data_IF_436103501998
#
_entry.id   IF_436103501998
#
_cell.length_a   1.000
_cell.length_b   1.000
_cell.length_c   1.000
_cell.angle_alpha   90.00
_cell.angle_beta   90.00
_cell.angle_gamma   90.00
#
_symmetry.space_group_name_H-M   'P 1'
#
loop_
_entity.id
_entity.type
_entity.pdbx_description
1 polymer ?
#
# COMPACT_ATOMS: atom_id res chain seq x y z
N UNK A 1 -40.32 2.33 72.39
CA UNK A 1 -40.41 3.40 71.72
C UNK A 1 -38.91 3.27 70.94
N UNK A 2 -37.92 2.70 71.74
CA UNK A 2 -36.53 2.07 71.00
C UNK A 2 -35.94 1.52 69.90
N UNK A 3 -37.21 0.00 70.23
CA UNK A 3 -36.98 -0.83 68.89
C UNK A 3 -37.79 -0.77 67.71
N UNK A 4 -38.52 0.50 67.26
CA UNK A 4 -39.22 1.11 66.12
C UNK A 4 -38.21 1.76 65.49
N UNK A 5 -37.33 2.72 66.44
CA UNK A 5 -36.18 3.53 65.45
C UNK A 5 -34.98 2.80 64.62
N UNK A 6 -34.95 1.48 65.19
CA UNK A 6 -33.78 0.53 64.41
C UNK A 6 -34.19 0.20 63.15
N UNK A 7 -35.91 -0.56 63.57
CA UNK A 7 -36.17 -1.03 61.98
C UNK A 7 -36.40 -0.27 60.93
N UNK A 8 -36.61 1.01 61.01
CA UNK A 8 -36.80 2.06 60.20
C UNK A 8 -34.86 2.40 59.48
N UNK A 9 -34.43 2.29 60.67
CA UNK A 9 -33.06 2.64 59.67
C UNK A 9 -32.25 1.83 59.03
N UNK A 10 -32.84 0.07 59.34
CA UNK A 10 -32.31 -0.49 58.86
C UNK A 10 -33.07 -0.94 57.19
N UNK A 11 -34.15 -0.55 57.05
CA UNK A 11 -35.31 -0.53 56.26
C UNK A 11 -34.95 0.76 55.07
N UNK A 12 -34.02 1.80 55.73
CA UNK A 12 -33.86 2.54 55.21
C UNK A 12 -32.27 2.51 54.22
N UNK A 13 -31.32 2.10 55.27
CA UNK A 13 -29.89 1.72 54.32
C UNK A 13 -30.20 -0.01 53.55
N UNK A 14 -31.10 -0.70 53.71
CA UNK A 14 -31.79 -1.59 52.47
C UNK A 14 -32.05 -1.19 51.43
N UNK A 15 -32.77 0.08 51.49
CA UNK A 15 -33.49 0.81 50.09
C UNK A 15 -32.12 1.56 49.19
N UNK A 16 -31.07 2.15 50.21
CA UNK A 16 -29.90 3.16 49.88
C UNK A 16 -29.56 1.84 48.86
N UNK A 17 -28.65 0.73 49.61
CA UNK A 17 -28.05 -0.39 49.04
C UNK A 17 -29.01 -0.60 47.67
N UNK A 18 -29.83 -0.45 47.88
CA UNK A 18 -31.12 -1.40 46.47
C UNK A 18 -30.95 -0.35 45.35
N UNK A 19 -31.27 0.69 46.15
CA UNK A 19 -31.03 1.65 44.46
C UNK A 19 -29.33 1.93 44.36
N UNK A 20 -28.85 1.92 45.08
CA UNK A 20 -27.18 2.16 44.57
C UNK A 20 -26.88 0.47 43.50
N UNK A 21 -27.43 -0.66 44.01
CA UNK A 21 -27.02 -1.92 42.76
C UNK A 21 -27.95 -1.44 41.79
N UNK A 22 -29.23 -1.20 41.87
CA UNK A 22 -29.90 -0.26 40.50
C UNK A 22 -29.33 0.12 39.73
N UNK A 23 -28.76 1.73 40.02
CA UNK A 23 -28.42 2.43 39.83
C UNK A 23 -26.45 2.12 39.08
N UNK A 24 -25.91 0.90 39.29
CA UNK A 24 -24.91 0.46 38.78
C UNK A 24 -25.41 -0.69 38.07
N UNK A 25 -26.49 -1.20 37.88
CA UNK A 25 -27.14 -2.03 37.00
C UNK A 25 -27.56 -1.55 35.67
N UNK A 26 -27.92 -0.05 35.53
CA UNK A 26 -28.72 0.47 34.78
C UNK A 26 -27.31 1.32 33.38
N UNK A 27 -26.23 1.40 34.14
CA UNK A 27 -25.08 1.72 33.25
C UNK A 27 -24.11 0.41 32.47
N UNK A 28 -24.87 -0.47 32.55
CA UNK A 28 -24.15 -1.42 31.82
C UNK A 28 -25.21 -2.47 30.80
N UNK A 29 -26.23 -1.64 30.13
CA UNK A 29 -26.38 -2.20 28.82
C UNK A 29 -26.37 -1.47 27.28
N UNK A 30 -25.80 -0.48 27.32
CA UNK A 30 -25.79 -0.04 25.96
C UNK A 30 -24.33 0.51 25.20
N UNK A 31 -23.27 0.81 26.30
CA UNK A 31 -22.00 1.48 25.83
C UNK A 31 -21.08 0.68 26.13
N UNK A 32 -20.79 -0.66 26.50
CA UNK A 32 -20.19 -1.86 27.17
C UNK A 32 -19.56 -3.07 26.17
N UNK A 33 -21.03 -2.84 25.07
CA UNK A 33 -20.48 -3.45 24.05
C UNK A 33 -19.65 -2.58 22.45
N UNK A 34 -20.10 -1.41 22.57
CA UNK A 34 -19.29 -0.03 21.52
C UNK A 34 -18.12 -0.28 21.89
N UNK A 35 -18.08 0.50 23.41
CA UNK A 35 -16.84 0.43 23.80
C UNK A 35 -15.68 -0.60 23.78
N UNK A 36 -15.80 -1.59 23.04
CA UNK A 36 -14.59 -2.80 23.01
C UNK A 36 -15.02 -3.15 21.66
N UNK A 37 -16.09 -2.34 20.94
CA UNK A 37 -15.41 -2.08 19.01
C UNK A 37 -14.61 -1.05 18.54
N UNK A 38 -14.58 0.04 19.77
CA UNK A 38 -13.94 1.23 19.70
C UNK A 38 -12.70 1.63 20.20
N UNK A 39 -11.71 0.80 20.32
CA UNK A 39 -10.12 0.81 20.90
C UNK A 39 -9.91 2.50 20.41
N UNK A 40 -9.02 3.05 21.77
CA UNK A 40 -8.58 4.06 21.55
C UNK A 40 -7.67 3.89 20.11
N UNK A 41 -6.75 2.78 20.28
CA UNK A 41 -6.03 2.49 18.92
C UNK A 41 -6.62 2.56 17.41
N UNK A 42 -7.94 1.78 17.34
CA UNK A 42 -8.82 1.64 16.17
C UNK A 42 -9.54 3.24 15.67
N UNK A 43 -10.07 3.94 16.92
CA UNK A 43 -9.98 5.60 17.16
C UNK A 43 -8.85 6.02 15.97
N UNK A 44 -7.52 6.03 16.54
CA UNK A 44 -6.84 6.78 16.33
C UNK A 44 -6.25 6.12 14.39
N UNK A 45 -6.70 5.16 14.27
CA UNK A 45 -5.99 4.43 13.08
C UNK A 45 -7.34 5.07 11.81
N UNK A 46 -8.46 5.07 12.56
CA UNK A 46 -9.19 5.29 11.92
C UNK A 46 -9.33 7.16 11.33
N UNK A 47 -9.33 7.96 12.37
CA UNK A 47 -8.97 9.40 12.16
C UNK A 47 -7.65 9.84 11.34
N UNK A 48 -6.41 8.70 11.41
CA UNK A 48 -5.55 8.84 10.45
C UNK A 48 -5.61 8.26 9.22
N UNK A 49 -6.38 7.54 8.79
CA UNK A 49 -7.23 6.92 7.49
C UNK A 49 -7.97 8.10 6.87
N UNK A 50 -8.95 9.04 7.53
CA UNK A 50 -9.37 9.85 7.47
C UNK A 50 -8.94 11.24 6.47
N UNK A 51 -8.17 11.67 7.40
CA UNK A 51 -7.11 12.79 7.99
C UNK A 51 -6.43 12.41 6.21
N UNK A 52 -5.69 11.77 5.85
CA UNK A 52 -4.81 11.20 4.93
C UNK A 52 -5.17 10.86 3.29
N UNK A 53 -6.75 10.32 3.59
CA UNK A 53 -7.95 10.32 2.35
C UNK A 53 -8.76 10.88 2.42
N UNK A 54 -8.59 12.57 2.78
CA UNK A 54 -9.39 13.59 2.58
C UNK A 54 -9.11 14.23 1.16
N UNK A 55 -10.27 14.75 0.92
CA UNK A 55 -10.82 14.98 -1.08
C UNK A 55 -9.79 16.59 -0.70
N UNK A 56 -9.45 17.37 0.10
CA UNK A 56 -8.66 18.38 0.63
C UNK A 56 -7.25 18.07 -0.16
N UNK A 57 -6.49 17.16 -0.06
CA UNK A 57 -5.57 16.55 -0.43
C UNK A 57 -5.28 16.39 -1.75
N UNK A 58 -6.54 15.92 -2.70
CA UNK A 58 -6.28 16.06 -3.67
C UNK A 58 -5.71 14.49 -4.31
N UNK A 59 -5.76 13.62 -3.54
CA UNK A 59 -4.76 12.40 -3.76
C UNK A 59 -3.00 12.32 -3.59
N UNK A 60 -2.86 13.30 -2.93
CA UNK A 60 -1.22 13.54 -2.36
C UNK A 60 -0.50 12.42 -3.60
N UNK A 61 -0.86 13.72 -4.79
CA UNK A 61 -0.03 13.07 -6.15
C UNK A 61 1.53 14.23 -5.47
N UNK A 62 2.40 13.10 -6.14
CA UNK A 62 4.10 13.64 -5.50
C UNK A 62 3.83 14.64 -6.09
N UNK A 63 4.96 15.60 -5.14
CA UNK A 63 5.21 16.99 -5.70
C UNK A 63 4.03 18.06 -5.58
N UNK A 64 2.54 17.40 -5.05
CA UNK A 64 1.44 18.54 -4.93
C UNK A 64 1.50 19.13 -3.69
N UNK A 65 0.56 20.37 -3.29
CA UNK A 65 0.73 20.46 -2.38
C UNK A 65 -0.32 19.89 -1.12
N UNK A 66 -1.19 18.87 -1.94
CA UNK A 66 -1.42 17.47 -1.07
C UNK A 66 -0.67 16.47 -0.60
N UNK A 67 0.20 16.13 -1.08
CA UNK A 67 1.63 15.55 -0.87
C UNK A 67 2.31 16.55 0.49
N UNK A 68 2.67 17.48 0.31
CA UNK A 68 2.90 18.67 1.59
C UNK A 68 2.35 18.50 2.28
N UNK A 69 0.62 18.69 2.04
CA UNK A 69 -0.20 18.40 3.32
C UNK A 69 -0.09 17.93 4.58
N UNK A 70 -0.22 16.58 3.76
CA UNK A 70 0.24 15.30 3.95
C UNK A 70 1.43 14.83 5.07
N UNK A 71 2.65 15.03 4.26
CA UNK A 71 3.96 15.03 5.02
C UNK A 71 3.82 16.00 6.42
N UNK A 72 3.52 17.02 6.19
CA UNK A 72 3.07 18.39 7.77
C UNK A 72 2.18 17.56 8.38
N UNK A 73 1.11 17.14 8.75
CA UNK A 73 0.21 16.04 8.98
C UNK A 73 1.52 14.70 9.70
N UNK A 74 1.80 14.34 9.05
CA UNK A 74 2.63 12.85 9.41
C UNK A 74 3.73 13.24 10.52
N UNK A 75 4.24 14.74 9.97
CA UNK A 75 5.25 15.37 10.66
C UNK A 75 4.78 15.67 11.98
N UNK A 76 3.81 16.32 12.15
CA UNK A 76 2.95 17.08 13.60
C UNK A 76 2.82 15.40 14.30
N UNK A 77 2.08 14.91 13.77
CA UNK A 77 1.22 13.33 14.26
C UNK A 77 2.57 13.26 15.13
N UNK A 78 3.50 12.46 14.90
CA UNK A 78 5.46 12.36 15.26
C UNK A 78 5.45 12.91 16.32
N UNK A 79 5.79 14.33 16.23
CA UNK A 79 6.20 14.97 17.37
C UNK A 79 5.15 15.09 18.38
N UNK A 80 3.65 14.66 18.14
CA UNK A 80 2.60 14.91 19.02
C UNK A 80 2.39 13.27 20.08
N UNK A 81 3.27 12.54 18.98
CA UNK A 81 3.81 11.01 19.99
C UNK A 81 5.05 11.25 20.43
N UNK A 82 5.71 12.36 20.49
CA UNK A 82 7.24 12.51 21.25
C UNK A 82 8.54 11.64 20.26
N UNK A 83 8.53 11.29 18.85
CA UNK A 83 9.11 10.98 18.53
C UNK A 83 10.37 12.22 17.56
N UNK A 84 11.09 11.85 17.85
CA UNK A 84 12.24 12.79 17.44
C UNK A 84 12.15 12.98 15.88
N UNK A 85 11.84 13.93 15.81
CA UNK A 85 11.91 14.27 14.09
C UNK A 85 13.13 15.05 13.75
N UNK A 86 13.55 14.19 12.77
CA UNK A 86 14.92 14.46 12.04
C UNK A 86 15.27 14.88 11.15
N UNK A 87 14.26 14.83 10.23
CA UNK A 87 14.03 15.47 8.42
C UNK A 87 13.66 17.19 9.09
N UNK A 88 14.54 18.35 8.09
CA UNK A 88 14.24 19.48 8.42
C UNK A 88 12.63 19.77 8.23
N UNK A 89 11.93 21.20 8.57
CA UNK A 89 10.75 21.52 8.98
C UNK A 89 9.99 21.03 8.00
N UNK A 90 10.38 21.57 6.58
CA UNK A 90 9.24 21.36 5.18
C UNK A 90 9.61 19.51 4.57
N UNK A 91 9.96 18.77 5.25
CA UNK A 91 10.45 17.60 5.14
C UNK A 91 11.64 17.16 4.59
N UNK A 92 12.20 16.15 4.39
CA UNK A 92 13.47 16.00 3.57
C UNK A 92 13.32 15.89 1.76
N UNK A 93 13.40 16.77 1.52
CA UNK A 93 13.16 17.66 -0.07
C UNK A 93 14.45 16.91 -1.10
N UNK A 94 13.12 16.99 -2.31
CA UNK A 94 14.44 16.12 -3.24
C UNK A 94 13.78 16.28 -4.49
N UNK A 95 14.41 16.13 -5.67
CA UNK A 95 13.93 16.78 -6.88
C UNK A 95 14.00 15.62 -8.01
N UNK A 96 12.43 15.50 -8.51
CA UNK A 96 12.95 14.28 -9.76
C UNK A 96 12.39 14.91 -10.95
N UNK A 97 13.30 14.62 -11.77
CA UNK A 97 13.63 14.64 -13.07
C UNK A 97 11.80 14.45 -14.04
N UNK A 98 11.02 14.82 -14.42
CA UNK A 98 9.84 14.61 -15.47
C UNK A 98 10.13 13.87 -16.78
N UNK A 99 9.85 12.81 -17.42
CA UNK A 99 9.85 12.71 -19.08
C UNK A 99 9.80 14.25 -19.29
N UNK A 100 8.89 15.20 -19.91
CA UNK A 100 8.75 16.63 -19.63
C UNK A 100 10.23 17.37 -19.85
N UNK A 101 11.19 16.65 -18.79
CA UNK A 101 12.22 17.84 -18.63
C UNK A 101 12.14 18.61 -17.35
N UNK A 102 11.18 18.67 -16.88
CA UNK A 102 10.36 19.41 -15.48
C UNK A 102 11.39 19.14 -14.21
N UNK A 103 11.30 19.76 -13.00
CA UNK A 103 11.19 19.02 -12.04
C UNK A 103 10.19 18.70 -11.18
N UNK A 104 9.82 17.54 -10.59
CA UNK A 104 9.18 17.25 -9.63
C UNK A 104 9.96 17.05 -8.10
N UNK A 105 8.88 17.62 -7.56
CA UNK A 105 10.01 18.29 -6.30
C UNK A 105 8.50 17.54 -4.80
N UNK A 106 9.17 16.33 -3.91
CA UNK A 106 9.00 15.99 -3.05
C UNK A 106 9.63 15.81 -1.94
N UNK A 107 9.45 15.26 -0.88
CA UNK A 107 9.80 14.92 0.51
C UNK A 107 9.66 13.80 1.06
N UNK A 108 10.69 13.26 1.91
CA UNK A 108 9.95 12.00 2.85
C UNK A 108 9.79 12.90 4.45
N UNK A 109 9.64 12.55 4.63
CA UNK A 109 9.31 12.86 6.50
C UNK A 109 9.81 11.56 7.48
N UNK A 110 10.87 11.98 8.26
CA UNK A 110 11.63 10.57 8.95
C UNK A 110 11.59 11.24 10.45
N UNK A 111 10.88 9.89 11.51
CA UNK A 111 11.17 10.38 12.52
C UNK A 111 12.18 9.15 13.34
N UNK A 112 12.53 9.67 14.69
CA UNK A 112 13.52 8.23 15.01
C UNK A 112 13.22 8.58 17.19
N UNK A 113 13.82 6.97 17.06
CA UNK A 113 13.33 6.41 18.36
C UNK A 113 14.76 5.88 18.98
N UNK A 114 15.07 6.58 19.74
CA UNK A 114 16.32 5.36 20.00
C UNK A 114 16.33 4.71 20.89
N UNK A 115 17.12 3.67 20.02
CA UNK A 115 17.49 2.15 21.06
C UNK A 115 17.93 2.54 22.88
N UNK A 116 17.72 1.44 23.46
CA UNK A 116 18.73 1.24 25.32
C UNK A 116 20.10 0.70 24.92
N UNK A 117 20.17 0.12 24.56
CA UNK A 117 20.95 -0.44 23.90
C UNK A 117 22.27 0.00 23.82
N UNK A 118 23.60 -0.23 24.32
CA UNK A 118 24.97 0.52 24.02
C UNK A 118 25.38 0.44 22.57
N UNK A 119 25.41 -1.26 22.50
CA UNK A 119 25.99 -1.62 21.30
C UNK A 119 24.84 -1.71 20.31
N UNK A 120 23.80 -1.70 20.31
CA UNK A 120 22.56 -2.22 19.21
C UNK A 120 21.98 -0.46 19.15
N UNK A 121 22.05 0.00 19.95
CA UNK A 121 21.61 1.73 19.10
C UNK A 121 21.92 2.43 18.39
N UNK A 122 22.81 2.21 17.85
CA UNK A 122 23.61 2.72 16.51
C UNK A 122 23.32 1.90 15.05
N UNK A 123 22.31 0.63 15.34
CA UNK A 123 21.76 -0.12 14.39
C UNK A 123 20.05 0.48 14.49
N UNK A 124 19.83 -0.16 13.03
CA UNK A 124 18.72 0.47 12.41
C UNK A 124 17.89 -0.56 11.81
N UNK A 125 16.60 -0.48 12.46
CA UNK A 125 15.69 -0.33 12.01
C UNK A 125 14.53 0.65 10.86
N UNK A 126 14.56 0.15 9.72
CA UNK A 126 13.58 1.49 9.19
C UNK A 126 11.78 0.88 9.41
N UNK A 127 11.16 1.23 9.79
CA UNK A 127 9.73 1.21 8.99
C UNK A 127 9.38 2.15 8.24
N UNK A 128 8.69 1.49 6.93
CA UNK A 128 8.71 2.79 6.14
C UNK A 128 6.99 2.63 5.36
N UNK A 129 6.49 3.52 5.32
CA UNK A 129 5.04 3.59 4.24
C UNK A 129 5.09 4.85 2.63
N UNK A 130 4.77 4.29 2.31
CA UNK A 130 4.24 5.41 0.81
C UNK A 130 3.37 6.77 1.36
N UNK A 131 4.10 7.76 0.89
CA UNK A 131 3.40 9.07 1.23
C UNK A 131 2.71 9.68 0.49
N UNK A 132 3.13 9.34 -1.04
CA UNK A 132 1.79 9.88 -2.16
C UNK A 132 0.79 8.87 -2.62
N UNK A 133 0.59 9.45 -3.74
CA UNK A 133 -0.77 8.70 -4.34
C UNK A 133 -0.93 8.91 -5.30
N UNK A 134 -1.70 9.09 -6.29
CA UNK A 134 -2.23 9.41 -7.94
C UNK A 134 -2.81 10.39 -8.40
N UNK A 135 -3.25 11.12 -6.90
CA UNK A 135 -3.76 12.68 -7.36
C UNK A 135 -5.15 12.60 -8.05
N UNK A 136 -5.12 13.83 -8.86
CA UNK A 136 -6.30 13.81 -9.20
C UNK A 136 -6.37 13.09 -10.58
N UNK A 137 -7.33 13.55 -11.57
CA UNK A 137 -7.63 12.70 -13.13
C UNK A 137 -8.59 13.32 -13.99
N UNK A 138 -8.45 14.57 -14.72
CA UNK A 138 -9.04 15.17 -15.27
C UNK A 138 -10.11 14.16 -16.18
N UNK A 139 -11.85 14.23 -16.58
CA UNK A 139 -12.75 12.72 -17.11
C UNK A 139 -13.21 14.15 -17.60
N UNK A 140 -13.67 13.46 -18.89
CA UNK A 140 -14.76 14.38 -19.57
C UNK A 140 -16.08 13.70 -19.76
N UNK A 141 -16.94 13.79 -19.17
CA UNK A 141 -18.32 13.04 -19.12
C UNK A 141 -19.30 14.16 -19.62
N UNK A 142 -20.57 14.12 -20.23
CA UNK A 142 -21.10 14.68 -21.34
C UNK A 142 -20.83 15.55 -21.62
N UNK A 143 -19.38 16.26 -22.35
CA UNK A 143 -18.77 17.34 -23.10
C UNK A 143 -18.38 18.07 -21.34
N UNK A 144 -18.62 17.80 -20.20
CA UNK A 144 -18.17 18.38 -19.26
C UNK A 144 -16.58 18.05 -18.47
N UNK A 145 -15.76 19.01 -18.08
CA UNK A 145 -14.54 18.27 -17.37
C UNK A 145 -15.07 18.46 -16.02
N UNK A 146 -14.39 17.13 -15.90
CA UNK A 146 -14.76 16.40 -14.07
C UNK A 146 -13.39 15.74 -13.35
N UNK A 147 -13.27 16.72 -12.50
CA UNK A 147 -12.09 15.92 -11.81
C UNK A 147 -12.43 15.16 -11.11
N UNK A 148 -11.88 13.59 -11.07
CA UNK A 148 -11.53 12.71 -10.01
C UNK A 148 -10.41 12.61 -9.47
N UNK A 149 -11.30 12.38 -7.85
CA UNK A 149 -9.71 12.28 -6.60
C UNK A 149 -9.52 10.58 -6.42
N UNK A 150 -8.15 10.41 -6.51
CA UNK A 150 -7.41 8.94 -6.57
C UNK A 150 -7.30 8.94 -4.86
N UNK A 151 -8.37 9.20 -3.84
CA UNK A 151 -8.25 9.38 -2.34
C UNK A 151 -7.49 8.04 -1.60
N UNK A 152 -6.72 7.11 -2.10
CA UNK A 152 -5.79 6.22 -1.73
C UNK A 152 -6.00 5.84 -0.08
N UNK A 153 -7.61 5.27 0.00
CA UNK A 153 -7.16 5.26 1.90
C UNK A 153 -6.53 3.71 1.95
N UNK A 154 -6.72 3.08 1.43
CA UNK A 154 -6.24 1.65 1.47
C UNK A 154 -4.60 1.90 0.67
N UNK A 155 -4.63 2.41 -0.51
CA UNK A 155 -3.42 2.56 -1.41
C UNK A 155 -3.10 4.03 -1.07
N UNK A 156 -2.16 4.72 0.00
CA UNK A 156 -1.53 3.52 1.15
C UNK A 156 -1.54 4.80 2.58
N UNK A 157 -2.85 5.22 2.67
CA UNK A 157 -3.35 6.13 4.15
C UNK A 157 -3.08 4.89 5.08
N UNK A 158 -3.84 4.19 4.62
CA UNK A 158 -3.75 2.25 6.13
C UNK A 158 -2.24 2.43 6.16
N UNK A 159 -1.40 2.22 5.19
CA UNK A 159 -0.04 1.87 6.20
C UNK A 159 0.73 2.97 6.71
N UNK A 160 0.34 4.34 6.52
CA UNK A 160 0.54 5.48 6.49
C UNK A 160 0.00 5.50 8.35
N UNK A 161 -0.97 5.48 8.14
CA UNK A 161 -1.84 4.76 9.85
C UNK A 161 -1.37 4.03 10.64
N UNK A 162 -0.68 2.74 9.90
CA UNK A 162 -0.10 1.84 11.03
C UNK A 162 1.14 2.30 11.36
N UNK A 163 2.02 2.83 10.27
CA UNK A 163 3.05 3.41 10.57
C UNK A 163 3.10 4.18 12.09
N UNK A 164 2.10 5.30 12.16
CA UNK A 164 2.03 6.21 12.70
C UNK A 164 2.01 5.51 14.23
N UNK A 165 0.70 4.99 14.35
CA UNK A 165 -0.01 4.07 15.66
C UNK A 165 1.57 3.12 15.99
N UNK A 166 1.74 2.93 15.25
CA UNK A 166 3.53 1.98 15.44
C UNK A 166 4.44 2.63 16.00
N UNK A 167 4.94 3.72 15.42
CA UNK A 167 5.40 4.85 16.04
C UNK A 167 5.34 5.15 17.51
N UNK A 168 4.19 5.66 18.00
CA UNK A 168 3.63 6.06 19.59
C UNK A 168 3.64 4.80 20.32
N UNK A 169 3.15 3.41 19.50
CA UNK A 169 3.72 2.38 20.29
C UNK A 169 4.84 2.08 20.91
N UNK A 170 6.11 2.25 19.82
CA UNK A 170 7.57 2.44 19.75
C UNK A 170 7.95 3.15 20.80
N UNK A 171 7.91 4.66 20.82
CA UNK A 171 8.02 5.62 21.25
C UNK A 171 7.82 5.47 23.13
N UNK A 172 6.27 5.10 22.99
CA UNK A 172 5.80 4.79 24.87
C UNK A 172 6.25 3.66 25.45
N UNK A 173 7.23 2.54 24.64
CA UNK A 173 7.86 1.67 25.14
C UNK A 173 8.99 1.40 24.93
N UNK A 174 9.68 2.50 24.41
CA UNK A 174 11.10 2.69 23.80
C UNK A 174 12.32 1.32 24.78
N UNK A 175 12.03 1.24 26.02
CA UNK A 175 12.98 0.78 27.11
C UNK A 175 12.20 -0.94 26.26
N UNK A 176 12.03 -1.25 25.60
CA UNK A 176 11.51 -2.58 25.13
C UNK A 176 12.42 -2.67 23.85
N UNK A 177 13.02 -1.42 23.16
CA UNK A 177 13.66 -1.81 21.83
C UNK A 177 15.62 -1.61 22.14
N UNK A 178 15.69 -2.29 21.73
CA UNK A 178 17.34 -2.39 21.86
C UNK A 178 18.13 -1.43 20.55
N UNK A 179 17.61 -1.76 19.21
CA UNK A 179 18.10 -1.06 18.08
C UNK A 179 17.09 0.08 17.59
N UNK A 180 17.70 1.46 17.46
CA UNK A 180 16.85 2.43 17.13
C UNK A 180 15.85 2.25 16.00
N UNK A 181 14.79 3.02 15.96
CA UNK A 181 13.65 2.69 14.86
C UNK A 181 13.90 4.20 14.35
N UNK A 182 13.51 4.28 12.96
CA UNK A 182 13.45 5.03 11.91
C UNK A 182 12.08 4.80 11.37
N UNK A 183 11.20 5.77 11.46
CA UNK A 183 9.68 5.93 10.79
C UNK A 183 9.85 6.99 9.75
N UNK A 184 9.61 5.97 8.40
CA UNK A 184 10.09 7.29 7.32
C UNK A 184 8.32 6.83 6.38
N UNK A 185 7.76 8.55 6.35
CA UNK A 185 7.35 8.42 5.47
C UNK A 185 7.24 8.84 3.63
N UNK A 186 7.66 7.76 3.22
CA UNK A 186 8.13 8.18 1.55
C UNK A 186 7.41 8.93 0.72
N UNK A 187 7.94 10.01 -0.06
CA UNK A 187 7.47 10.60 -1.00
C UNK A 187 7.37 10.08 -2.39
N UNK A 188 7.00 10.80 -3.22
CA UNK A 188 6.78 10.02 -4.85
C UNK A 188 7.50 8.62 -4.77
N UNK A 189 6.84 8.00 -3.87
CA UNK A 189 6.76 6.43 -4.51
C UNK A 189 5.96 5.90 -5.49
N UNK A 190 4.76 6.56 -5.90
CA UNK A 190 4.65 6.37 -7.57
C UNK A 190 5.48 6.69 -8.39
N UNK A 191 5.99 8.06 -8.42
CA UNK A 191 7.71 8.07 -8.99
C UNK A 191 8.72 6.85 -9.23
N UNK A 192 8.31 5.79 -9.19
CA UNK A 192 9.89 4.51 -9.43
C UNK A 192 10.43 4.75 -7.95
N UNK A 193 9.42 4.61 -6.71
CA UNK A 193 10.58 4.64 -5.72
C UNK A 193 11.41 5.91 -5.25
N UNK A 194 11.04 7.34 -5.97
CA UNK A 194 12.08 7.67 -5.56
C UNK A 194 12.37 8.16 -4.38
N UNK A 195 11.61 8.41 -3.02
CA UNK A 195 11.90 8.75 -1.83
C UNK A 195 12.65 8.01 -1.24
N UNK A 196 12.04 6.87 -1.18
CA UNK A 196 13.23 5.91 -0.62
C UNK A 196 14.48 5.35 -1.21
N UNK A 197 14.66 5.56 -2.27
CA UNK A 197 15.90 5.49 -3.11
C UNK A 197 16.83 6.86 -3.02
N UNK A 198 15.97 8.27 -2.30
CA UNK A 198 16.69 9.44 -1.86
C UNK A 198 17.68 9.30 -0.70
N UNK A 199 16.51 8.32 0.19
CA UNK A 199 16.37 7.81 1.11
C UNK A 199 18.06 7.71 1.40
N UNK A 200 17.94 6.31 0.98
CA UNK A 200 19.15 5.45 0.72
C UNK A 200 20.97 6.01 0.61
N UNK A 201 20.47 6.98 -0.94
CA UNK A 201 21.55 6.92 -1.86
C UNK A 201 21.83 8.38 -1.41
N UNK A 202 21.11 9.76 -0.77
CA UNK A 202 21.66 10.99 -0.22
C UNK A 202 21.19 11.58 0.75
N UNK A 203 20.28 11.56 1.50
CA UNK A 203 19.97 11.49 2.84
C UNK A 203 20.89 11.24 4.03
N UNK A 204 20.03 9.80 4.09
CA UNK A 204 20.57 9.00 5.45
C UNK A 204 22.12 8.90 4.90
N UNK A 205 23.11 8.86 6.03
CA UNK A 205 24.42 8.86 5.87
C UNK A 205 24.89 7.44 6.31
N UNK A 206 23.85 6.75 7.36
CA UNK A 206 24.44 5.39 8.00
C UNK A 206 23.44 4.25 7.22
N UNK A 207 23.76 4.24 6.19
CA UNK A 207 22.78 2.95 5.42
C UNK A 207 23.51 1.84 5.78
N UNK A 208 24.90 1.72 5.96
CA UNK A 208 25.31 0.64 6.47
C UNK A 208 25.69 -0.13 7.91
N UNK A 209 24.40 0.81 8.43
CA UNK A 209 23.87 0.46 10.18
C UNK A 209 22.80 0.12 9.98
N UNK A 210 21.78 -0.08 8.98
CA UNK A 210 20.43 -0.56 8.70
C UNK A 210 20.76 -1.67 8.91
N UNK A 211 19.93 -2.50 9.36
CA UNK A 211 19.98 -3.67 10.09
C UNK A 211 18.79 -4.54 8.41
N UNK A 212 17.44 -3.77 8.96
CA UNK A 212 16.33 -4.31 8.18
C UNK A 212 15.51 -3.22 8.13
N UNK A 213 14.90 -3.61 7.03
CA UNK A 213 13.48 -2.68 6.81
C UNK A 213 11.86 -3.66 7.15
N UNK A 214 11.12 -2.80 7.64
CA UNK A 214 9.53 -3.01 7.43
C UNK A 214 8.69 -2.25 6.44
N UNK A 215 8.35 -2.81 5.69
CA UNK A 215 7.17 -2.12 4.15
C UNK A 215 5.85 -2.21 4.81
N UNK A 216 5.40 -1.12 5.06
CA UNK A 216 3.95 -1.01 5.16
C UNK A 216 3.27 -0.80 4.50
N UNK A 217 2.44 -1.26 3.60
CA UNK A 217 1.72 -0.88 2.62
C UNK A 217 0.19 -1.77 2.00
N UNK A 218 -0.73 -1.20 2.09
CA UNK A 218 -2.00 -1.57 1.66
C UNK A 218 -2.47 -2.58 2.80
N UNK A 219 -2.40 -2.44 4.19
CA UNK A 219 -2.93 -2.60 5.42
C UNK A 219 -4.48 -2.58 5.81
N UNK A 220 -5.81 -1.94 5.31
CA UNK A 220 -7.02 -1.85 5.45
C UNK A 220 -8.34 -2.54 4.96
N UNK A 221 -7.38 -4.03 4.45
CA UNK A 221 -8.56 -4.56 3.50
C UNK A 221 -8.27 -6.08 4.10
N UNK A 222 -8.21 -6.56 5.82
CA UNK A 222 -7.93 -7.59 6.06
C UNK A 222 -8.57 -8.87 6.00
N UNK A 223 -9.96 -8.75 4.98
CA UNK A 223 -10.84 -9.68 4.90
C UNK A 223 -10.08 -10.32 3.19
N UNK A 224 -9.19 -9.87 2.67
CA UNK A 224 -8.31 -9.89 1.79
C UNK A 224 -7.33 -11.22 2.37
N UNK A 225 -7.12 -11.21 3.52
CA UNK A 225 -5.52 -11.77 4.33
C UNK A 225 -4.75 -10.78 4.98
N UNK A 226 -3.95 -11.26 5.63
CA UNK A 226 -2.58 -10.59 5.86
C UNK A 226 -1.41 -11.56 5.31
N UNK A 227 -0.11 -10.81 4.80
CA UNK A 227 0.90 -11.32 3.93
C UNK A 227 2.30 -10.61 4.34
N UNK A 228 3.04 -11.38 4.43
CA UNK A 228 4.71 -11.16 4.92
C UNK A 228 5.25 -11.49 4.19
N UNK A 229 5.69 -10.45 3.07
CA UNK A 229 6.78 -10.89 1.91
C UNK A 229 8.10 -10.91 2.15
N UNK A 230 9.28 -11.46 2.35
CA UNK A 230 10.50 -11.64 3.01
C UNK A 230 11.51 -11.65 1.69
N UNK A 231 11.18 -11.96 0.47
CA UNK A 231 12.10 -12.38 -0.64
C UNK A 231 13.08 -13.57 -0.18
N UNK A 232 12.27 -14.71 0.47
CA UNK A 232 12.71 -15.63 1.28
C UNK A 232 14.33 -15.28 1.91
N UNK A 233 13.82 -14.48 2.23
CA UNK A 233 15.28 -13.81 3.13
C UNK A 233 14.77 -14.76 5.04
N UNK A 234 16.51 -15.77 5.20
CA UNK A 234 15.95 -16.90 6.32
C UNK A 234 16.17 -16.17 7.36
N UNK A 235 16.87 -15.03 7.66
CA UNK A 235 17.03 -14.53 9.23
C UNK A 235 15.52 -14.11 9.41
N UNK A 236 14.81 -13.02 8.44
CA UNK A 236 13.38 -12.51 8.62
C UNK A 236 12.63 -13.75 8.65
N UNK A 237 12.65 -15.09 8.05
CA UNK A 237 11.22 -16.15 7.99
C UNK A 237 11.50 -16.80 9.10
N UNK A 238 12.88 -16.50 9.82
CA UNK A 238 13.00 -17.68 11.53
C UNK A 238 12.64 -16.55 12.56
N UNK A 239 12.48 -15.30 11.87
CA UNK A 239 12.41 -14.64 13.35
C UNK A 239 10.48 -14.96 13.19
N UNK A 240 9.76 -14.59 11.97
CA UNK A 240 8.27 -14.81 11.42
C UNK A 240 8.23 -15.91 12.10
N UNK A 241 8.92 -17.10 11.68
CA UNK A 241 8.29 -18.62 11.96
C UNK A 241 8.13 -18.65 13.88
N UNK A 242 8.99 -17.89 14.81
CA UNK A 242 8.98 -17.82 15.95
C UNK A 242 8.13 -17.41 16.63
N UNK A 243 7.54 -15.98 16.15
CA UNK A 243 6.99 -15.04 16.32
C UNK A 243 5.46 -16.16 16.34
N UNK A 244 5.16 -16.67 15.03
CA UNK A 244 4.22 -17.27 14.53
C UNK A 244 3.65 -18.41 15.93
N UNK A 245 4.97 -19.42 15.73
CA UNK A 245 4.80 -20.06 17.36
C UNK A 245 4.17 -19.33 18.73
N UNK A 246 4.28 -18.36 18.80
CA UNK A 246 3.60 -17.62 19.83
C UNK A 246 2.40 -17.41 19.84
N UNK A 247 1.70 -16.99 20.99
CA UNK A 247 0.10 -16.21 20.55
C UNK A 247 0.36 -15.38 20.61
N UNK A 248 -0.47 -15.00 18.92
CA UNK A 248 -0.57 -13.53 18.43
C UNK A 248 -2.07 -13.36 17.98
N UNK A 249 -2.53 -12.50 17.83
CA UNK A 249 -3.92 -11.99 17.44
C UNK A 249 -4.04 -11.95 15.96
N UNK A 250 -3.17 -12.62 15.27
CA UNK A 250 -3.05 -13.10 14.22
C UNK A 250 -2.04 -13.04 13.69
N UNK A 251 -1.75 -14.18 12.43
CA UNK A 251 -0.64 -14.63 11.98
C UNK A 251 -0.67 -13.91 10.17
N UNK A 252 0.19 -13.45 10.19
CA UNK A 252 0.22 -13.31 8.06
C UNK A 252 0.80 -14.61 7.32
N UNK A 253 0.62 -14.69 6.63
CA UNK A 253 1.01 -15.72 5.54
C UNK A 253 1.85 -15.76 5.19
N UNK A 254 3.47 -16.20 5.15
CA UNK A 254 4.84 -15.28 4.55
C UNK A 254 4.49 -16.00 3.27
N UNK A 255 4.72 -15.35 2.61
CA UNK A 255 4.81 -15.74 1.21
C UNK A 255 6.22 -15.04 0.21
N UNK A 256 7.00 -16.10 -0.39
CA UNK A 256 8.18 -16.29 -1.51
C UNK A 256 7.94 -15.08 -2.41
N UNK A 257 6.38 -15.03 -2.84
CA UNK A 257 6.18 -14.38 -4.37
C UNK A 257 5.58 -12.81 -3.79
N UNK A 258 6.52 -11.87 -4.63
CA UNK A 258 6.15 -10.10 -4.81
C UNK A 258 4.78 -10.19 -4.87
N UNK A 259 3.74 -9.70 -4.38
CA UNK A 259 2.78 -9.42 -4.49
C UNK A 259 2.47 -8.13 -5.44
N UNK A 260 3.72 -6.93 -5.51
CA UNK A 260 3.58 -6.17 -6.12
C UNK A 260 5.16 -5.65 -5.34
N UNK A 261 5.60 -4.15 -6.72
CA UNK A 261 6.58 -3.78 -6.23
C UNK A 261 6.08 -2.50 -5.11
N UNK A 262 6.78 -2.11 -4.42
CA UNK A 262 6.98 -1.58 -3.15
C UNK A 262 8.18 -0.87 -2.65
N UNK A 263 8.61 0.15 -1.56
CA UNK A 263 9.56 0.54 -1.49
C UNK A 263 10.47 -0.25 -1.00
N UNK A 264 10.32 -1.36 -0.76
CA UNK A 264 11.15 -2.43 -0.22
C UNK A 264 12.17 -2.59 -0.69
N UNK A 265 11.73 -2.65 -2.13
CA UNK A 265 12.87 -2.78 -3.65
C UNK A 265 14.24 -1.58 -3.50
N UNK A 266 13.97 -0.93 -3.03
CA UNK A 266 15.13 0.07 -2.74
C UNK A 266 15.83 -0.48 -2.06
N UNK A 267 15.57 -0.82 -0.84
CA UNK A 267 16.54 -1.44 0.25
C UNK A 267 16.65 -2.75 -0.15
N UNK A 268 16.42 -3.85 -0.89
CA UNK A 268 17.02 -4.63 -1.87
C UNK A 268 17.74 -4.15 -2.58
N UNK A 269 18.13 -3.55 -3.38
CA UNK A 269 19.10 -2.82 -4.01
C UNK A 269 20.37 -2.75 -3.41
N UNK A 270 20.26 -2.54 -2.00
CA UNK A 270 21.28 -2.51 -0.86
C UNK A 270 21.48 -3.38 -0.28
N UNK A 271 21.17 -4.43 -0.48
CA UNK A 271 21.32 -5.95 0.21
C UNK A 271 20.68 -6.19 1.65
N UNK A 272 19.81 -4.99 1.63
CA UNK A 272 19.05 -4.63 3.39
C UNK A 272 17.66 -6.12 3.23
N UNK A 273 17.56 -6.51 4.15
CA UNK A 273 16.77 -7.72 4.38
C UNK A 273 15.51 -6.67 4.80
N UNK A 274 14.54 -6.82 4.10
CA UNK A 274 12.91 -6.57 4.40
C UNK A 274 11.87 -7.39 4.23
N UNK A 275 11.25 -7.05 4.92
CA UNK A 275 10.02 -7.55 5.23
C UNK A 275 9.07 -6.15 4.73
N UNK A 276 7.64 -6.76 3.27
CA UNK A 276 6.68 -6.35 3.58
C UNK A 276 5.55 -6.98 4.01
N UNK A 277 4.59 -6.25 4.89
CA UNK A 277 3.46 -6.71 5.50
C UNK A 277 2.07 -5.72 4.70
N UNK A 278 1.18 -6.82 4.01
CA UNK A 278 -0.09 -6.14 3.40
C UNK A 278 -0.77 -6.85 3.19
N UNK A 279 -2.38 -6.49 3.14
CA UNK A 279 -3.22 -7.58 2.65
C UNK A 279 -3.68 -7.80 1.43
N UNK A 280 -2.95 -7.25 0.67
CA UNK A 280 -2.86 -7.46 -1.10
C UNK A 280 -3.79 -6.91 -1.82
N UNK A 281 -3.56 -6.68 -3.02
CA UNK A 281 -4.43 -6.25 -3.81
C UNK A 281 -6.05 -6.23 -3.76
N UNK A 282 -6.71 -5.33 -3.76
CA UNK A 282 -8.57 -5.46 -3.59
C UNK A 282 -9.04 -4.42 -5.05
N UNK A 283 -10.17 -4.87 -5.37
CA UNK A 283 -11.12 -4.46 -6.18
C UNK A 283 -10.93 -2.71 -6.57
N UNK A 284 -10.86 -2.38 -5.69
CA UNK A 284 -10.82 -0.88 -5.74
C UNK A 284 -9.68 -0.05 -5.95
N UNK A 285 -8.60 -1.10 -5.81
CA UNK A 285 -6.90 -0.46 -6.03
C UNK A 285 -6.91 0.47 -6.89
N UNK A 286 -6.20 1.82 -6.87
CA UNK A 286 -6.11 2.84 -8.24
C UNK A 286 -6.98 3.14 -8.59
N UNK A 287 -8.29 3.36 -7.86
CA UNK A 287 -9.46 4.04 -8.30
C UNK A 287 -10.35 4.97 -7.43
N UNK A 288 -11.03 5.63 -7.75
CA UNK A 288 -11.83 6.87 -6.85
C UNK A 288 -12.34 5.87 -5.88
N UNK A 289 -12.82 5.23 -5.88
CA UNK A 289 -13.45 4.04 -4.74
C UNK A 289 -12.56 3.49 -3.83
N UNK A 290 -11.38 3.65 -3.84
CA UNK A 290 -10.15 3.93 -2.52
C UNK A 290 -10.33 4.64 -1.81
N UNK A 291 -11.85 4.74 -0.55
CA UNK A 291 -11.96 5.45 -0.07
C UNK A 291 -12.03 5.21 1.30
N UNK A 292 -12.28 5.94 2.55
CA UNK A 292 -12.24 5.20 4.04
C UNK A 292 -13.54 4.19 4.05
N UNK A 293 -14.36 4.14 3.44
CA UNK A 293 -15.33 3.23 3.65
C UNK A 293 -15.18 2.14 3.88
N UNK A 294 -13.88 2.04 2.64
CA UNK A 294 -13.14 -0.06 2.27
C UNK A 294 -12.92 -0.40 3.75
N UNK A 295 -12.29 0.33 4.36
CA UNK A 295 -11.28 0.35 5.58
C UNK A 295 -11.53 -0.52 6.60
N UNK A 296 -11.42 -2.01 7.18
CA UNK A 296 -11.59 -2.49 8.11
C UNK A 296 -10.66 -2.53 9.00
N UNK A 297 -11.26 -1.75 10.15
CA UNK A 297 -9.96 -0.82 11.56
C UNK A 297 -9.70 -1.93 12.39
N UNK A 298 -10.84 -3.12 12.84
CA UNK A 298 -10.32 -4.18 13.25
C UNK A 298 -9.77 -5.26 13.02
N UNK A 299 -9.09 -6.10 11.93
CA UNK A 299 -8.16 -6.58 11.29
C UNK A 299 -6.98 -5.86 11.41
N UNK A 300 -6.99 -4.07 11.12
CA UNK A 300 -5.95 -3.77 10.89
C UNK A 300 -5.45 -3.44 12.30
N UNK A 301 -6.19 -2.99 13.43
CA UNK A 301 -5.58 -2.70 14.98
C UNK A 301 -4.42 -4.63 14.91
N UNK A 302 -5.45 -5.40 14.53
CA UNK A 302 -4.56 -7.03 14.88
C UNK A 302 -3.40 -6.78 14.15
N UNK A 303 -3.54 -6.37 12.95
CA UNK A 303 -2.20 -6.38 11.96
C UNK A 303 -1.00 -5.57 12.56
N UNK A 304 -1.19 -4.62 13.39
CA UNK A 304 -1.17 -3.26 14.10
C UNK A 304 -0.29 -4.12 15.18
N UNK A 305 -0.97 -4.66 15.99
CA UNK A 305 -0.10 -5.34 17.45
C UNK A 305 0.84 -6.41 16.79
N UNK A 306 0.25 -7.29 16.00
CA UNK A 306 1.33 -8.53 15.10
C UNK A 306 2.65 -7.16 14.78
N UNK A 307 2.90 -6.45 13.78
CA UNK A 307 3.53 -5.50 13.58
C UNK A 307 4.65 -5.36 14.45
N UNK A 308 4.03 -5.21 15.58
CA UNK A 308 4.52 -4.53 16.97
C UNK A 308 5.38 -5.24 17.69
N UNK A 309 4.94 -6.42 17.85
CA UNK A 309 5.20 -7.46 18.23
C UNK A 309 6.69 -8.08 17.16
N UNK A 310 6.32 -8.25 15.92
CA UNK A 310 7.86 -8.17 15.21
C UNK A 310 8.64 -7.59 15.05
N UNK A 311 8.10 -6.11 15.25
CA UNK A 311 9.13 -5.05 15.44
C UNK A 311 10.08 -4.90 16.63
N UNK A 312 9.79 -5.40 17.70
CA UNK A 312 10.12 -5.97 19.31
C UNK A 312 11.03 -7.34 18.78
N UNK A 313 10.97 -8.09 18.43
CA UNK A 313 11.22 -9.43 17.70
C UNK A 313 12.84 -8.99 16.92
N UNK A 314 12.25 -8.31 16.50
CA UNK A 314 13.29 -8.13 15.34
C UNK A 314 14.75 -7.19 15.96
N UNK A 315 14.38 -5.52 16.70
CA UNK A 315 15.18 -4.98 16.90
C UNK A 315 15.87 -5.83 18.58
N UNK A 316 15.43 -6.73 19.08
CA UNK A 316 15.95 -7.26 19.94
C UNK A 316 16.76 -8.41 19.57
N UNK A 317 16.70 -9.44 18.51
CA UNK A 317 17.47 -10.35 17.91
C UNK A 317 18.94 -9.87 18.19
N UNK A 318 19.60 -11.07 18.33
CA UNK A 318 20.99 -11.26 18.68
C UNK A 318 21.68 -12.10 17.24
N UNK A 319 20.67 -12.22 16.28
CA UNK A 319 21.26 -12.64 14.74
C UNK A 319 21.35 -11.21 13.88
N UNK A 320 22.74 -11.42 14.07
CA UNK A 320 23.34 -10.50 12.32
C UNK A 320 22.49 -10.26 10.91
N UNK A 321 21.56 -9.68 11.27
CA UNK A 321 20.63 -9.74 9.85
C UNK A 321 21.77 -9.91 8.80
N UNK A 322 20.91 -10.50 7.81
CA UNK A 322 21.78 -10.49 6.35
C UNK A 322 21.33 -10.63 5.42
N UNK A 323 21.54 -10.31 4.26
CA UNK A 323 20.51 -10.38 3.01
C UNK A 323 20.97 -11.66 2.43
N UNK A 324 20.48 -12.41 3.21
CA UNK A 324 20.85 -14.12 3.31
C UNK A 324 19.40 -14.62 2.11
N UNK A 325 19.02 -13.82 1.11
CA UNK A 325 18.31 -14.88 -0.18
C UNK A 325 18.68 -16.24 0.33
N UNK A 326 18.10 -17.01 0.76
CA UNK A 326 18.28 -18.44 0.43
C UNK A 326 18.83 -18.17 -0.98
N UNK A 327 20.30 -18.65 -0.72
CA UNK A 327 20.34 -19.46 -2.74
C UNK A 327 19.80 -20.75 -2.80
N UNK A 328 18.79 -20.27 -3.41
CA UNK A 328 18.04 -20.49 -4.24
C UNK A 328 18.80 -21.06 -5.21
N UNK A 329 19.40 -22.20 -5.18
CA UNK A 329 20.96 -22.80 -5.96
C UNK A 329 20.30 -21.98 -7.29
N UNK A 330 20.83 -20.49 -8.03
CA UNK A 330 20.23 -20.09 -9.30
C UNK A 330 19.50 -20.72 -10.10
N UNK A 331 18.71 -21.50 -9.85
CA UNK A 331 17.62 -21.92 -10.71
C UNK A 331 17.04 -20.43 -11.00
N UNK A 332 17.40 -20.05 -11.90
CA UNK A 332 16.94 -19.27 -13.32
C UNK A 332 15.58 -19.06 -12.79
N UNK A 333 14.59 -18.13 -12.81
CA UNK A 333 13.56 -17.71 -12.17
C UNK A 333 12.28 -19.26 -12.17
N UNK A 334 11.89 -19.42 -11.24
CA UNK A 334 11.33 -20.65 -11.18
C UNK A 334 10.35 -20.72 -12.36
N UNK A 335 10.55 -21.85 -12.86
CA UNK A 335 9.59 -21.88 -14.28
C UNK A 335 8.19 -21.04 -14.31
N UNK A 336 7.80 -21.18 -12.68
CA UNK A 336 6.67 -20.30 -12.54
C UNK A 336 6.70 -19.13 -11.78
N UNK A 337 7.92 -18.75 -11.97
CA UNK A 337 7.99 -17.22 -11.55
C UNK A 337 7.42 -16.12 -12.70
N UNK A 338 6.72 -15.26 -12.28
CA UNK A 338 6.34 -13.80 -13.22
C UNK A 338 7.67 -13.16 -13.43
N UNK A 339 8.21 -12.86 -14.86
CA UNK A 339 9.16 -11.80 -14.97
C UNK A 339 8.46 -10.78 -15.82
N UNK A 340 9.30 -9.35 -14.97
CA UNK A 340 8.86 -7.93 -16.15
C UNK A 340 9.42 -8.01 -17.69
N UNK A 341 8.16 -7.90 -18.35
CA UNK A 341 8.57 -7.35 -19.59
C UNK A 341 9.78 -6.89 -20.16
N UNK A 342 10.59 -5.75 -19.16
CA UNK A 342 11.85 -5.58 -19.13
C UNK A 342 12.92 -6.56 -18.78
N UNK A 343 12.49 -7.50 -18.14
CA UNK A 343 13.90 -8.18 -17.29
C UNK A 343 13.96 -9.55 -17.98
N UNK A 344 13.14 -9.16 -19.57
CA UNK A 344 13.69 -10.87 -19.80
C UNK A 344 14.92 -10.66 -21.03
N UNK A 345 15.77 -11.23 -21.59
CA UNK A 345 16.57 -11.62 -22.19
C UNK A 345 15.99 -11.61 -23.58
N UNK A 346 15.01 -11.98 -23.96
CA UNK A 346 14.30 -12.19 -25.05
C UNK A 346 13.20 -11.50 -24.45
N UNK A 347 12.31 -10.43 -25.00
CA UNK A 347 10.96 -9.99 -24.61
C UNK A 347 9.75 -10.70 -25.45
N UNK A 348 8.89 -11.03 -24.81
CA UNK A 348 7.57 -11.03 -25.52
C UNK A 348 7.67 -10.50 -26.63
N UNK A 349 6.93 -11.39 -28.17
CA UNK A 349 6.40 -10.37 -29.39
C UNK A 349 5.11 -10.87 -29.51
N UNK A 350 4.73 -10.01 -30.18
CA UNK A 350 3.61 -10.11 -30.77
C UNK A 350 3.43 -9.78 -32.58
N UNK A 351 2.65 -11.10 -33.19
CA UNK A 351 3.11 -10.57 -34.60
C UNK A 351 4.66 -10.45 -35.24
N UNK A 352 5.49 -11.25 -34.77
CA UNK A 352 6.93 -10.95 -34.69
C UNK A 352 7.38 -9.78 -34.20
N UNK A 353 6.62 -8.77 -33.96
CA UNK A 353 7.26 -7.41 -33.21
C UNK A 353 7.31 -7.21 -32.34
N UNK A 354 8.44 -6.35 -31.46
CA UNK A 354 9.03 -6.32 -29.79
C UNK A 354 8.05 -5.39 -29.09
N UNK A 355 7.78 -4.78 -30.10
CA UNK A 355 6.76 -3.10 -30.33
C UNK A 355 5.65 -3.29 -29.90
N UNK A 356 5.12 -2.73 -28.46
CA UNK A 356 3.74 -2.80 -27.64
C UNK A 356 2.70 -1.83 -28.60
N UNK A 357 3.46 -1.19 -29.45
CA UNK A 357 2.63 -0.30 -30.29
C UNK A 357 1.90 -1.29 -31.43
N UNK A 358 2.53 -2.43 -32.12
CA UNK A 358 1.76 -3.21 -32.81
C UNK A 358 0.78 -4.47 -32.30
N UNK A 359 0.48 -4.24 -31.03
CA UNK A 359 -0.39 -5.10 -30.43
C UNK A 359 -1.48 -4.20 -29.86
N UNK A 360 -1.12 -2.80 -29.81
CA UNK A 360 -2.25 -2.02 -29.68
C UNK A 360 -3.38 -1.37 -31.04
N UNK A 361 -2.05 -1.57 -31.74
CA UNK A 361 -2.80 -1.43 -33.16
C UNK A 361 -2.89 -1.67 -33.78
N UNK A 362 -2.71 -3.32 -33.93
CA UNK A 362 -3.08 -4.57 -35.03
C UNK A 362 -4.05 -5.80 -34.21
N UNK A 363 -4.19 -5.35 -32.72
CA UNK A 363 -5.07 -6.52 -31.81
C UNK A 363 -6.20 -5.31 -31.37
N UNK A 364 -5.30 -4.29 -29.89
CA UNK A 364 -6.39 -4.01 -28.83
C UNK A 364 -7.40 -2.42 -29.60
N UNK A 365 -7.02 -2.15 -30.58
CA UNK A 365 -8.08 -0.94 -31.23
C UNK A 365 -8.21 -1.45 -32.67
N UNK A 366 -8.27 -2.61 -33.14
CA UNK A 366 -9.00 -3.41 -34.27
C UNK A 366 -10.17 -4.03 -34.24
N UNK A 367 -10.28 -4.78 -32.58
CA UNK A 367 -11.14 -5.36 -31.84
C UNK A 367 -11.96 -4.99 -30.64
N UNK A 368 -11.48 -3.36 -30.35
CA UNK A 368 -12.10 -2.31 -29.45
C UNK A 368 -13.55 -2.32 -29.46
N UNK A 369 -14.61 -2.13 -28.60
CA UNK A 369 -16.19 -1.56 -29.05
C UNK A 369 -15.92 -0.61 -27.77
N UNK A 370 -16.12 0.62 -28.39
CA UNK A 370 -16.74 1.54 -27.30
C UNK A 370 -17.81 1.56 -27.06
N UNK A 371 -18.23 1.50 -25.60
CA UNK A 371 -19.45 0.83 -24.41
C UNK A 371 -20.36 2.22 -24.94
N UNK A 372 -21.57 1.25 -25.65
CA UNK A 372 -22.85 2.52 -25.26
C UNK A 372 -23.04 3.69 -24.40
N UNK A 373 -23.03 3.06 -23.55
CA UNK A 373 -22.88 4.23 -22.02
C UNK A 373 -22.30 4.92 -22.46
N UNK A 374 -20.48 4.24 -22.18
CA UNK A 374 -19.90 5.50 -22.37
C UNK A 374 -19.92 6.56 -23.79
N UNK A 375 -20.09 5.79 -24.88
CA UNK A 375 -20.38 7.09 -25.57
C UNK A 375 -21.60 8.20 -25.31
N UNK A 376 -22.58 7.59 -24.82
CA UNK A 376 -23.83 8.49 -24.58
C UNK A 376 -23.28 9.42 -23.26
N UNK A 377 -22.51 9.01 -22.82
CA UNK A 377 -22.11 9.85 -21.66
C UNK A 377 -20.54 10.57 -21.54
N UNK A 378 -20.31 10.64 -22.91
CA UNK A 378 -19.50 11.12 -23.27
C UNK A 378 -17.75 10.87 -22.76
N UNK A 379 -18.02 9.43 -21.80
CA UNK A 379 -16.55 9.00 -21.27
C UNK A 379 -15.61 8.55 -22.21
N UNK A 380 -14.61 9.24 -22.18
CA UNK A 380 -12.94 8.93 -22.63
C UNK A 380 -11.94 8.91 -21.41
N UNK A 381 -11.34 7.75 -21.92
CA UNK A 381 -9.25 8.21 -21.01
C UNK A 381 -8.64 6.90 -21.55
N UNK A 382 -7.47 6.68 -20.53
CA UNK A 382 -6.88 5.98 -20.45
C UNK A 382 -6.96 4.84 -19.45
N UNK A 383 -7.02 3.25 -19.69
CA UNK A 383 -7.76 2.52 -18.64
C UNK A 383 -5.99 1.96 -18.69
N UNK A 384 -5.69 1.55 -17.46
CA UNK A 384 -4.10 1.33 -17.38
C UNK A 384 -4.49 -0.27 -17.29
N UNK A 385 -3.68 -1.65 -18.18
CA UNK A 385 -4.20 -2.62 -18.28
C UNK A 385 -2.85 -3.32 -17.93
N UNK A 386 -2.97 -4.48 -16.64
CA UNK A 386 -1.85 -5.64 -16.52
C UNK A 386 -2.11 -6.76 -16.94
N UNK A 387 -1.19 -7.46 -17.46
CA UNK A 387 -1.58 -8.87 -17.84
C UNK A 387 -0.55 -10.17 -17.83
N UNK A 388 -0.32 -11.50 -18.04
CA UNK A 388 0.42 -11.88 -18.05
C UNK A 388 0.72 -12.67 -19.21
N UNK A 389 1.45 -12.91 -19.95
CA UNK A 389 1.95 -13.95 -21.20
C UNK A 389 2.54 -15.13 -20.52
N UNK A 390 1.53 -16.18 -20.42
CA UNK A 390 2.03 -17.33 -20.44
C UNK A 390 3.50 -18.30 -21.40
N UNK A 391 3.84 -19.28 -20.91
CA UNK A 391 5.00 -20.20 -21.67
C UNK A 391 4.93 -20.35 -22.59
N UNK A 392 3.33 -20.53 -22.73
CA UNK A 392 2.91 -20.86 -24.16
C UNK A 392 2.15 -20.43 -25.27
N UNK A 393 2.35 -18.51 -24.83
CA UNK A 393 2.43 -17.48 -25.16
C UNK A 393 0.88 -17.37 -25.23
N UNK A 394 0.16 -17.66 -23.92
CA UNK A 394 -1.36 -17.27 -23.90
C UNK A 394 -1.09 -15.79 -22.81
N UNK A 395 -2.44 -14.85 -23.44
CA UNK A 395 -2.60 -14.27 -22.42
C UNK A 395 -3.61 -14.82 -21.47
N UNK A 396 -3.08 -14.30 -19.93
CA UNK A 396 -3.88 -14.33 -18.71
C UNK A 396 -3.86 -13.69 -17.74
N UNK A 397 -4.29 -13.83 -16.39
CA UNK A 397 -4.33 -12.68 -15.17
C UNK A 397 -4.62 -11.39 -15.61
N UNK A 398 -5.43 -11.16 -16.83
CA UNK A 398 -5.96 -9.36 -17.07
C UNK A 398 -6.83 -8.88 -15.96
N UNK A 399 -5.97 -7.28 -15.31
CA UNK A 399 -6.58 -6.85 -14.82
C UNK A 399 -6.61 -5.63 -14.91
N UNK A 400 -7.57 -4.49 -14.38
CA UNK A 400 -7.38 -2.96 -14.63
C UNK A 400 -6.57 -2.69 -13.47
N UNK A 401 -5.25 -2.01 -13.72
CA UNK A 401 -4.46 -1.25 -12.68
C UNK A 401 -4.91 0.06 -12.15
N UNK A 402 -5.82 0.69 -13.21
CA UNK A 402 -5.76 2.23 -12.58
C UNK A 402 -7.14 1.93 -14.67
N UNK A 403 -8.05 2.17 -13.92
CA UNK A 403 -9.54 2.43 -14.31
C UNK A 403 -10.08 3.83 -14.68
N UNK A 404 -10.96 4.12 -15.58
CA UNK A 404 -11.38 5.32 -16.15
C UNK A 404 -13.29 4.92 -15.51
N UNK A 405 -13.74 4.03 -15.77
CA UNK A 405 -15.33 3.85 -16.15
C UNK A 405 -15.55 2.14 -16.02
N UNK A 406 -16.44 1.49 -15.56
CA UNK A 406 -16.86 0.50 -15.52
C UNK A 406 -16.75 -0.44 -16.81
N UNK A 407 -17.21 0.28 -17.60
CA UNK A 407 -18.02 -0.23 -18.89
C UNK A 407 -16.36 -0.23 -19.67
N UNK A 408 -15.79 0.78 -19.55
CA UNK A 408 -14.55 1.37 -20.59
C UNK A 408 -13.69 -0.27 -19.90
N UNK A 409 -13.77 0.40 -18.64
CA UNK A 409 -12.21 -0.90 -17.85
C UNK A 409 -12.40 -2.69 -18.54
N UNK A 410 -14.72 -2.83 -18.20
CA UNK A 410 -14.37 -4.14 -18.99
C UNK A 410 -14.20 -4.66 -20.19
N UNK A 411 -14.58 -3.33 -21.08
CA UNK A 411 -13.92 -3.60 -22.32
C UNK A 411 -12.37 -4.02 -22.80
N UNK A 412 -11.81 -3.25 -22.12
CA UNK A 412 -10.28 -3.42 -22.03
C UNK A 412 -9.74 -4.32 -21.67
N UNK A 413 -10.20 -5.19 -20.32
CA UNK A 413 -10.26 -6.29 -20.23
C UNK A 413 -10.50 -7.25 -21.04
N UNK A 414 -11.72 -7.23 -21.59
CA UNK A 414 -12.32 -8.11 -22.67
C UNK A 414 -11.36 -7.79 -24.10
N UNK A 415 -11.26 -7.12 -24.54
CA UNK A 415 -10.03 -7.09 -25.78
C UNK A 415 -9.03 -7.68 -25.38
N UNK A 416 -8.00 -7.18 -24.52
CA UNK A 416 -6.91 -8.18 -23.78
C UNK A 416 -6.79 -9.35 -23.90
N UNK A 417 -7.89 -9.96 -23.25
CA UNK A 417 -7.84 -11.41 -22.23
C UNK A 417 -8.17 -12.45 -23.97
N UNK A 418 -8.85 -11.51 -24.98
CA UNK A 418 -9.22 -12.37 -26.59
C UNK A 418 -8.05 -12.23 -27.44
N UNK A 419 -7.00 -11.64 -26.70
CA UNK A 419 -5.52 -11.49 -27.66
C UNK A 419 -5.68 -12.67 -28.35
N UNK A 420 -4.55 -13.14 -28.92
CA UNK A 420 -4.33 -14.43 -30.48
C UNK A 420 -2.64 -14.60 -29.25
N UNK A 421 -2.34 -15.83 -29.31
CA UNK A 421 -1.23 -16.23 -28.65
C UNK A 421 0.45 -15.20 -28.88
N UNK A 422 0.77 -14.81 -28.42
CA UNK A 422 2.26 -14.68 -28.81
C UNK A 422 3.19 -15.29 -28.09
N UNK A 423 4.74 -14.99 -29.05
CA UNK A 423 5.55 -15.98 -28.55
C UNK A 423 6.03 -15.14 -27.33
N UNK A 424 6.33 -16.10 -26.29
CA UNK A 424 6.77 -16.34 -24.98
C UNK A 424 8.24 -15.38 -24.78
N UNK A 425 8.41 -14.84 -23.67
CA UNK A 425 9.09 -14.18 -22.94
C UNK A 425 10.58 -15.20 -23.03
N UNK A 426 11.95 -15.18 -22.72
CA UNK A 426 13.00 -16.03 -22.47
C UNK A 426 13.55 -15.21 -21.36
N UNK A 427 14.04 -16.11 -20.13
CA UNK A 427 14.97 -16.09 -19.64
C UNK A 427 16.32 -17.08 -19.68
N UNK A 428 17.83 -16.83 -19.97
CA UNK A 428 18.42 -18.31 -19.87
C UNK A 428 18.22 -18.95 -20.71
N UNK A 429 17.28 -18.58 -21.88
CA UNK A 429 16.99 -19.66 -22.93
C UNK A 429 15.99 -20.18 -23.15
N UNK A 430 15.40 -20.40 -21.62
CA UNK A 430 13.87 -21.08 -21.54
C UNK A 430 12.38 -19.84 -21.14
N UNK A 431 11.37 -20.31 -21.71
CA UNK A 431 10.48 -19.72 -22.01
C UNK A 431 9.82 -19.61 -20.20
N UNK A 432 9.86 -17.82 -20.52
CA UNK A 432 8.81 -17.92 -18.42
C UNK A 432 7.99 -16.93 -18.97
N UNK A 433 6.98 -16.69 -17.94
CA UNK A 433 5.80 -16.28 -17.86
C UNK A 433 6.18 -14.85 -17.37
N UNK A 434 5.75 -14.00 -17.93
CA UNK A 434 5.67 -12.29 -18.36
C UNK A 434 4.74 -11.52 -18.21
N UNK A 435 5.05 -10.68 -17.25
CA UNK A 435 4.40 -9.59 -16.77
C UNK A 435 4.42 -8.17 -17.65
N UNK A 436 3.11 -7.78 -18.41
CA UNK A 436 3.20 -6.69 -19.20
C UNK A 436 1.50 -5.63 -18.71
N UNK A 437 2.24 -4.38 -18.80
CA UNK A 437 1.17 -3.05 -18.42
C UNK A 437 1.32 -2.22 -19.97
N UNK A 438 0.10 -2.09 -20.28
CA UNK A 438 -0.23 -1.15 -21.01
C UNK A 438 -1.34 -0.32 -21.13
N UNK A 439 -1.40 1.00 -21.73
CA UNK A 439 -2.53 1.48 -21.66
C UNK A 439 -3.57 1.24 -22.86
N UNK A 440 -4.63 1.32 -22.86
CA UNK A 440 -5.78 1.28 -23.37
C UNK A 440 -6.42 2.66 -23.80
N UNK A 441 -6.32 3.23 -24.79
CA UNK A 441 -6.68 4.56 -25.07
C UNK A 441 -8.51 4.54 -25.45
N UNK A 442 -9.40 4.75 -25.03
CA UNK A 442 -10.44 5.44 -25.48
C UNK A 442 -11.29 7.06 -25.75
N UNK A 443 -10.76 6.91 -27.15
CA UNK A 443 -11.06 8.64 -27.48
C UNK A 443 -12.37 8.43 -28.60
N UNK A 444 -13.32 9.69 -28.12
CA UNK A 444 -14.32 10.09 -28.58
C UNK A 444 -14.14 10.62 -30.24
N UNK A 445 -14.24 9.95 -31.07
CA UNK A 445 -14.18 11.13 -32.56
C UNK A 445 -14.99 12.63 -32.43
N UNK A 446 -14.22 13.71 -32.78
CA UNK A 446 -15.00 14.79 -32.57
C UNK A 446 -15.45 14.80 -34.01
N UNK A 447 -17.10 14.89 -34.38
CA UNK A 447 -17.67 15.08 -35.69
C UNK A 447 -17.12 16.67 -36.27
N UNK A 448 -16.18 16.33 -37.43
CA UNK A 448 -15.94 17.44 -38.24
C UNK A 448 -14.06 17.20 -38.32
N UNK A 449 -13.00 16.39 -38.11
CA UNK A 449 -11.70 16.37 -38.37
C UNK A 449 -12.22 15.25 -39.56
N UNK A 450 -11.57 15.55 -40.58
CA UNK A 450 -11.33 14.54 -41.46
C UNK A 450 -9.23 14.44 -41.20
N UNK A 451 -9.17 13.64 -40.60
CA UNK A 451 -7.84 12.58 -40.86
C UNK A 451 -8.00 11.45 -40.07
N UNK A 452 -7.94 10.72 -40.82
CA UNK A 452 -8.24 8.92 -40.87
C UNK A 452 -7.35 8.20 -39.73
N UNK A 453 -8.18 8.05 -38.48
CA UNK A 453 -7.78 6.52 -38.41
C UNK A 453 -9.11 5.91 -38.30
N UNK A 454 -9.51 5.08 -39.30
CA UNK A 454 -10.44 4.41 -39.80
C UNK A 454 -11.04 3.59 -39.05
N UNK A 455 -12.42 3.56 -38.32
CA UNK A 455 -13.21 2.09 -37.85
C UNK A 455 -13.69 1.61 -39.09
N UNK A 456 -13.26 0.74 -39.79
CA UNK A 456 -14.38 -0.02 -40.33
C UNK A 456 -15.36 -0.25 -39.35
N UNK A 457 -16.60 0.12 -39.86
CA UNK A 457 -18.07 -0.80 -39.61
C UNK A 457 -17.87 -1.89 -40.34
N UNK A 458 -17.48 -3.21 -40.07
CA UNK A 458 -18.22 -4.26 -40.62
C UNK A 458 -19.28 -5.03 -39.95
N UNK A 459 -20.48 -4.51 -40.60
CA UNK A 459 -21.70 -5.17 -40.75
C UNK A 459 -21.59 -6.27 -41.07
N UNK A 460 -22.35 -7.56 -39.86
CA UNK A 460 -22.80 -8.46 -40.46
C UNK A 460 -24.11 -8.95 -38.93
#
# INVERSE_FOLDING_TARGET
MIMRFEINRIFTLIAVFLFSVSAFGQYRTDSGYQDLYDSETGGSLKSHVRVLSASHLEGRKAGSDGEKTAAEYVRDVLKDYGVDVISPKDGDIFGIKTEKGDTLTSRNVIGFVQGYDKELRDRYIVVGARLDNLGTMTVTVDGRKTERIFYGANGNASGLSVMLELARMVQTNSVLFRRSILFVAFGASTETFAGSWYFLNRSFGDVANIDAMINLDMLGVGSNGFYAYTASNMDLNSILSKLNGELQPIHPTVTAAEPYPSDHRAFYSKEIPAVMFTTGQYPEHNTEKDTESIIEYEPMERELEYIYNFTIALANTNLKLSFRADKVVSRGPSYDDVVSYNDCDVRPSFLNSYEVSTFLEKWVYQYLKYPESAVRNGIQGKVLVDFIIDKEGKVTDVRVIRGVDPDLDDEAVRVISASPKWRPGRVNGNRVRTSMTIPVEFRLEKKGSKNSFGFKRHSY
#
